data_IF_025189951584
#
_entry.id   IF_025189951584
#
_cell.length_a   1.000
_cell.length_b   1.000
_cell.length_c   1.000
_cell.angle_alpha   90.00
_cell.angle_beta   90.00
_cell.angle_gamma   90.00
#
_symmetry.space_group_name_H-M   'P 1'
#
loop_
_entity.id
_entity.type
_entity.pdbx_description
1 polymer ?
#
# COMPACT_ATOMS: atom_id res chain seq x y z
N UNK A 1 1.77 17.00 -15.00
CA UNK A 1 1.18 15.63 -15.24
C UNK A 1 1.17 15.41 -13.39
N UNK A 2 0.28 16.07 -12.67
CA UNK A 2 0.19 16.00 -10.99
C UNK A 2 -0.49 14.13 -10.57
N UNK A 3 0.36 13.89 -10.31
CA UNK A 3 -0.13 12.51 -9.45
C UNK A 3 -0.24 12.43 -7.84
N UNK A 4 -1.28 12.32 -7.52
CA UNK A 4 -1.78 11.84 -6.07
C UNK A 4 -1.46 10.64 -5.86
N UNK A 5 -1.02 10.45 -4.23
CA UNK A 5 -0.43 9.33 -3.63
C UNK A 5 -1.29 9.11 -2.24
N UNK A 6 -2.49 8.05 -1.63
CA UNK A 6 -2.74 8.21 -0.56
C UNK A 6 -1.37 7.60 0.55
N UNK A 7 -1.81 8.15 1.39
CA UNK A 7 -0.50 7.92 2.82
C UNK A 7 -0.46 6.15 2.73
N UNK A 8 -1.02 4.91 2.12
CA UNK A 8 -1.03 3.91 2.40
C UNK A 8 -0.22 3.17 1.57
N UNK A 9 -0.17 3.49 0.35
CA UNK A 9 0.60 3.17 -0.33
C UNK A 9 1.94 3.31 0.00
N UNK A 10 2.82 1.72 -0.23
CA UNK A 10 4.57 1.84 -0.13
C UNK A 10 4.97 2.73 -1.29
N UNK A 11 6.18 3.51 -0.64
CA UNK A 11 6.76 4.69 -1.87
C UNK A 11 7.73 3.83 -2.86
N UNK A 12 8.16 2.51 -2.74
CA UNK A 12 8.20 1.57 -3.24
C UNK A 12 7.53 1.07 -4.12
N UNK A 13 6.26 0.75 -4.32
CA UNK A 13 5.44 0.34 -4.86
C UNK A 13 4.77 1.33 -5.72
N UNK A 14 4.90 2.60 -5.47
CA UNK A 14 4.51 3.57 -6.09
C UNK A 14 5.86 3.70 -7.15
N UNK A 15 6.74 3.65 -6.74
CA UNK A 15 7.78 4.54 -7.95
C UNK A 15 8.30 3.04 -8.99
N UNK A 16 7.80 1.64 -8.53
CA UNK A 16 7.83 0.61 -9.67
C UNK A 16 6.31 1.12 -10.66
N UNK A 17 5.64 1.78 -10.24
CA UNK A 17 3.90 2.01 -11.00
C UNK A 17 4.44 2.92 -12.20
N UNK A 18 5.42 3.75 -11.62
CA UNK A 18 5.27 5.08 -12.69
C UNK A 18 6.56 5.01 -12.89
N UNK A 19 7.82 4.57 -12.62
CA UNK A 19 8.71 4.89 -13.30
C UNK A 19 9.06 5.10 -14.75
N UNK A 20 8.59 4.09 -15.14
CA UNK A 20 8.96 3.23 -16.54
C UNK A 20 8.06 4.65 -17.71
N UNK A 21 6.95 5.01 -17.28
CA UNK A 21 6.25 5.97 -17.76
C UNK A 21 6.49 7.42 -17.50
N UNK A 22 7.74 7.82 -16.43
CA UNK A 22 8.00 9.01 -16.31
C UNK A 22 9.32 8.85 -17.40
N UNK A 23 9.83 7.78 -17.59
CA UNK A 23 11.29 7.51 -18.21
C UNK A 23 10.57 8.12 -19.88
N UNK A 24 9.57 7.06 -20.32
CA UNK A 24 9.00 6.77 -22.05
C UNK A 24 8.11 8.73 -22.00
N UNK A 25 8.12 9.56 -21.13
CA UNK A 25 7.08 10.56 -21.41
C UNK A 25 8.20 11.77 -20.84
N UNK A 26 9.71 11.68 -20.53
CA UNK A 26 10.22 12.66 -19.98
C UNK A 26 10.01 13.79 -20.29
N UNK A 27 9.70 14.25 -21.57
CA UNK A 27 9.33 15.69 -21.42
C UNK A 27 8.39 16.65 -20.51
N UNK A 28 7.44 15.66 -19.79
CA UNK A 28 6.49 16.04 -18.87
C UNK A 28 7.31 16.12 -17.83
N UNK A 29 6.77 17.64 -17.00
CA UNK A 29 7.31 18.07 -15.75
C UNK A 29 6.18 17.20 -14.93
N UNK A 30 6.65 16.01 -13.75
CA UNK A 30 5.32 15.42 -12.64
C UNK A 30 5.66 16.24 -11.55
N UNK A 31 4.57 16.34 -10.92
CA UNK A 31 4.20 17.09 -9.20
C UNK A 31 3.98 15.60 -8.54
N UNK A 32 4.25 15.15 -7.47
CA UNK A 32 3.62 14.07 -6.67
C UNK A 32 3.28 14.57 -5.36
N UNK A 33 1.82 14.53 -5.54
CA UNK A 33 1.70 14.95 -3.96
C UNK A 33 1.12 13.70 -2.87
N UNK A 34 1.40 13.50 -2.14
CA UNK A 34 0.78 13.00 -0.33
C UNK A 34 -0.03 13.31 -0.14
N UNK A 35 -1.13 12.55 0.74
CA UNK A 35 -2.26 13.41 1.28
C UNK A 35 -3.34 12.35 1.60
N UNK A 36 -4.26 12.43 2.78
CA UNK A 36 -5.51 11.58 2.92
C UNK A 36 -6.43 11.29 1.05
N UNK A 37 -7.04 9.91 1.09
CA UNK A 37 -8.11 9.63 0.09
C UNK A 37 -8.92 10.96 0.01
N UNK A 38 -9.29 11.34 0.64
CA UNK A 38 -10.47 12.78 0.58
C UNK A 38 -9.90 13.78 0.06
N UNK A 39 -8.80 13.93 0.84
CA UNK A 39 -7.86 15.16 0.25
C UNK A 39 -8.01 15.63 -1.18
N UNK A 40 -6.86 14.25 -1.63
CA UNK A 40 -6.96 14.24 -3.00
C UNK A 40 -8.26 14.32 -3.86
N UNK A 41 -8.87 13.44 -2.94
CA UNK A 41 -10.28 13.29 -4.29
C UNK A 41 -10.98 14.92 -4.34
N UNK A 42 -10.79 15.82 -3.26
CA UNK A 42 -11.26 17.13 -3.86
C UNK A 42 -10.17 18.08 -4.73
N UNK A 43 -9.22 17.82 -4.51
CA UNK A 43 -8.08 18.07 -5.61
C UNK A 43 -8.41 17.54 -6.80
N UNK A 44 -8.44 16.65 -7.07
CA UNK A 44 -9.23 15.90 -8.43
C UNK A 44 -10.34 16.55 -8.94
N UNK A 45 -11.38 17.27 -8.25
CA UNK A 45 -12.37 17.29 -8.12
C UNK A 45 -12.55 18.53 -8.71
N UNK A 46 -11.72 19.67 -8.64
CA UNK A 46 -11.00 20.99 -9.33
C UNK A 46 -10.38 20.69 -10.32
N UNK A 47 -9.44 19.44 -10.59
CA UNK A 47 -8.67 19.18 -11.60
C UNK A 47 -7.09 20.30 -11.19
N UNK A 48 -6.44 20.43 -9.91
CA UNK A 48 -5.70 20.23 -9.12
C UNK A 48 -4.61 18.82 -9.08
N UNK A 49 -5.31 18.16 -9.31
CA UNK A 49 -4.11 16.35 -9.94
C UNK A 49 -5.14 15.76 -11.07
N UNK A 50 -4.03 15.58 -12.02
CA UNK A 50 -4.99 14.49 -13.24
C UNK A 50 -4.99 12.91 -12.39
N UNK A 51 -4.25 12.61 -11.67
CA UNK A 51 -4.25 10.93 -11.61
C UNK A 51 -3.80 10.60 -9.79
N UNK A 52 -4.60 10.00 -9.27
CA UNK A 52 -4.65 9.64 -8.08
C UNK A 52 -4.47 7.73 -8.11
N UNK A 53 -3.21 7.50 -7.28
CA UNK A 53 -2.90 5.91 -6.96
C UNK A 53 -3.63 5.70 -5.55
N UNK A 54 -4.48 5.12 -5.16
CA UNK A 54 -5.41 4.43 -4.04
C UNK A 54 -5.37 3.31 -3.62
N UNK A 55 -5.43 3.10 -2.12
CA UNK A 55 -5.71 2.00 -1.73
C UNK A 55 -7.11 0.88 -1.77
N UNK A 56 -7.81 2.07 -2.45
CA UNK A 56 -8.99 1.72 -2.42
C UNK A 56 -9.92 2.85 -3.05
N UNK A 57 -10.89 2.09 -3.90
CA UNK A 57 -11.79 3.11 -4.55
C UNK A 57 -12.65 3.84 -4.35
N UNK A 58 -13.24 4.62 -5.24
CA UNK A 58 -14.35 5.53 -5.09
C UNK A 58 -15.52 4.71 -4.27
N UNK A 59 -16.19 4.84 -3.31
CA UNK A 59 -17.44 4.98 -2.92
C UNK A 59 -18.43 5.11 -3.92
N UNK A 60 -19.58 3.88 -4.08
CA UNK A 60 -20.54 4.34 -4.61
C UNK A 60 -21.52 5.49 -4.20
N UNK A 61 -22.29 6.57 -5.09
CA UNK A 61 -22.87 7.52 -4.35
C UNK A 61 -22.36 8.43 -3.95
N UNK A 62 -20.27 7.94 -4.24
CA UNK A 62 -19.70 9.35 -3.89
C UNK A 62 -20.30 10.46 -5.35
N UNK A 63 -20.41 11.83 -5.08
CA UNK A 63 -20.74 13.10 -6.00
C UNK A 63 -19.55 14.04 -6.52
N UNK A 64 -18.41 12.59 -6.60
CA UNK A 64 -17.26 13.48 -7.12
C UNK A 64 -17.45 12.87 -9.08
N UNK A 65 -17.14 13.50 -10.13
CA UNK A 65 -16.90 13.13 -11.25
C UNK A 65 -15.57 12.87 -11.60
N UNK A 66 -15.59 11.63 -11.18
CA UNK A 66 -14.15 10.58 -11.52
C UNK A 66 -14.33 9.00 -11.99
N UNK A 67 -13.67 8.09 -12.44
CA UNK A 67 -13.26 7.26 -12.81
C UNK A 67 -12.33 6.69 -11.96
N UNK A 68 -12.56 4.92 -11.36
CA UNK A 68 -11.74 4.23 -10.78
C UNK A 68 -11.64 2.99 -11.49
N UNK A 69 -10.21 2.83 -11.38
CA UNK A 69 -9.94 1.47 -12.03
C UNK A 69 -9.65 1.00 -11.14
N UNK A 70 -9.94 -0.28 -11.03
CA UNK A 70 -9.26 -1.59 -10.27
C UNK A 70 -7.72 -2.15 -10.46
N UNK A 71 -6.53 -1.98 -10.18
CA UNK A 71 -5.46 -2.04 -10.51
C UNK A 71 -4.82 -3.31 -10.57
N UNK A 72 -4.92 -4.04 -9.21
CA UNK A 72 -4.64 -5.43 -8.75
C UNK A 72 -4.59 -5.16 -7.04
N UNK A 73 -3.92 -6.62 -6.73
CA UNK A 73 -4.15 -6.49 -5.79
C UNK A 73 -2.78 -7.29 -4.81
N UNK A 74 -2.44 -7.15 -3.75
CA UNK A 74 -1.39 -8.04 -3.67
C UNK A 74 -1.47 -8.39 -1.47
N UNK A 75 -1.12 -9.82 -1.76
CA UNK A 75 -1.59 -10.05 -0.67
C UNK A 75 -0.51 -9.80 0.69
N UNK A 76 -0.40 -10.09 2.16
CA UNK A 76 0.50 -9.28 2.97
C UNK A 76 1.54 -10.66 3.90
N UNK A 77 2.76 -10.09 3.93
CA UNK A 77 3.80 -10.49 3.99
C UNK A 77 4.24 -10.26 5.66
N UNK A 78 4.35 -10.87 6.68
CA UNK A 78 4.60 -10.01 7.55
C UNK A 78 6.48 -10.40 8.10
N UNK A 79 6.79 -9.68 8.90
CA UNK A 79 8.47 -9.37 8.95
C UNK A 79 8.46 -9.01 10.46
N UNK A 80 9.91 -9.57 10.94
CA UNK A 80 10.31 -9.50 11.72
C UNK A 80 12.10 -8.73 11.94
N UNK A 81 12.93 -8.53 12.72
CA UNK A 81 14.06 -8.56 12.63
C UNK A 81 14.65 -9.80 13.07
N UNK A 82 14.22 -11.11 13.53
CA UNK A 82 14.94 -11.91 13.80
C UNK A 82 13.92 -13.43 12.76
N UNK A 83 14.57 -13.95 12.38
CA UNK A 83 13.78 -15.43 11.76
C UNK A 83 13.21 -16.09 12.94
N UNK A 84 11.98 -16.92 12.45
CA UNK A 84 11.25 -17.76 13.45
C UNK A 84 12.29 -18.31 14.39
N UNK A 85 11.88 -18.77 15.70
CA UNK A 85 12.52 -19.67 16.60
C UNK A 85 12.46 -21.24 16.39
N UNK A 86 12.66 -21.90 16.87
CA UNK A 86 12.49 -23.45 16.61
C UNK A 86 11.02 -23.78 17.44
N UNK A 87 10.09 -24.49 16.86
CA UNK A 87 8.76 -24.72 17.12
C UNK A 87 7.57 -23.48 16.36
N UNK A 88 8.25 -22.03 16.29
CA UNK A 88 7.40 -21.57 15.85
C UNK A 88 6.51 -21.92 14.45
N UNK A 89 5.32 -21.34 14.74
CA UNK A 89 5.08 -21.75 12.93
C UNK A 89 3.90 -20.26 12.69
N UNK A 90 3.74 -19.87 11.00
CA UNK A 90 3.39 -18.91 11.16
C UNK A 90 1.66 -19.33 10.42
N UNK A 91 0.92 -18.58 10.95
CA UNK A 91 0.69 -17.52 11.53
C UNK A 91 0.94 -17.60 13.05
N UNK A 92 0.28 -18.75 13.94
CA UNK A 92 0.51 -19.06 15.41
C UNK A 92 1.33 -18.65 16.11
N UNK A 93 2.61 -18.02 15.29
CA UNK A 93 3.70 -17.82 16.40
C UNK A 93 2.88 -15.67 16.50
N UNK A 94 2.52 -15.38 15.94
CA UNK A 94 1.55 -13.97 15.86
C UNK A 94 1.59 -13.43 18.00
N UNK A 95 0.62 -14.89 18.08
CA UNK A 95 0.32 -14.86 19.08
C UNK A 95 1.33 -14.10 20.51
N UNK A 96 2.64 -15.29 19.89
CA UNK A 96 3.35 -14.42 20.91
C UNK A 96 4.30 -13.54 20.69
N UNK A 97 4.47 -12.82 19.76
CA UNK A 97 5.11 -11.96 18.97
C UNK A 97 4.41 -10.34 19.11
N UNK A 98 4.87 -9.14 19.87
CA UNK A 98 4.02 -8.17 19.51
C UNK A 98 4.70 -7.63 17.96
N UNK A 99 2.86 -6.96 17.91
CA UNK A 99 2.54 -6.19 16.56
C UNK A 99 2.46 -5.15 16.62
N UNK A 100 2.93 -4.27 15.59
CA UNK A 100 3.32 -3.06 14.96
C UNK A 100 2.15 -3.35 13.65
N UNK A 101 1.26 -1.98 13.87
CA UNK A 101 0.21 -1.89 12.72
C UNK A 101 -0.10 -0.79 11.88
N UNK A 102 -0.49 -0.67 11.41
CA UNK A 102 -1.09 0.55 10.48
C UNK A 102 -1.81 1.38 11.28
N UNK A 103 -1.94 2.98 11.46
CA UNK A 103 -3.56 3.09 11.95
C UNK A 103 -4.59 3.36 11.04
N UNK A 104 -5.27 3.87 11.89
CA UNK A 104 -7.35 3.73 11.24
C UNK A 104 -7.55 4.20 9.76
N UNK A 105 -6.88 5.25 9.42
CA UNK A 105 -7.08 5.61 8.30
C UNK A 105 -6.70 4.94 6.68
N UNK A 106 -5.69 3.88 7.38
CA UNK A 106 -5.22 3.03 6.29
C UNK A 106 -6.07 1.47 5.84
N UNK A 107 -7.04 1.24 4.69
CA UNK A 107 -7.09 0.05 3.89
C UNK A 107 -7.08 -0.89 4.28
N UNK A 108 -5.79 -1.36 4.74
CA UNK A 108 -5.14 -2.45 5.24
C UNK A 108 -5.55 -2.63 6.75
N UNK A 109 -5.86 -1.84 7.34
CA UNK A 109 -6.08 -2.09 9.10
C UNK A 109 -7.26 -2.76 9.32
N UNK A 110 -8.65 -2.47 8.88
CA UNK A 110 -9.77 -3.23 8.41
C UNK A 110 -9.15 -4.61 8.48
N UNK A 111 -8.85 -4.57 6.80
CA UNK A 111 -8.27 -6.49 6.71
C UNK A 111 -7.47 -7.14 7.38
N UNK A 112 -6.55 -6.55 8.06
CA UNK A 112 -5.39 -7.13 8.98
C UNK A 112 -6.59 -7.27 10.56
N UNK A 113 -7.20 -6.42 11.13
CA UNK A 113 -8.29 -7.21 11.88
C UNK A 113 -9.37 -8.13 11.66
N UNK A 114 -9.89 -7.83 10.69
CA UNK A 114 -11.03 -9.10 10.25
C UNK A 114 -10.22 -10.69 9.94
N UNK A 115 -8.81 -10.87 9.18
CA UNK A 115 -7.90 -11.52 8.83
C UNK A 115 -7.34 -12.11 10.43
N UNK A 116 -6.95 -11.08 11.49
CA UNK A 116 -6.70 -11.85 12.88
C UNK A 116 -7.74 -12.69 13.46
N UNK A 117 -8.47 -11.79 13.12
CA UNK A 117 -10.09 -12.32 13.78
C UNK A 117 -10.70 -13.57 13.15
N UNK A 118 -10.68 -14.08 11.92
CA UNK A 118 -10.54 -15.25 11.17
C UNK A 118 -10.12 -15.91 11.63
N UNK A 119 -8.48 -15.99 11.44
CA UNK A 119 -7.45 -17.01 12.03
C UNK A 119 -7.66 -17.31 13.58
N UNK A 120 -8.51 -16.69 14.45
CA UNK A 120 -8.03 -17.31 15.89
C UNK A 120 -7.18 -16.25 16.60
N UNK A 121 -6.18 -15.25 15.42
CA UNK A 121 -5.25 -14.77 16.18
C UNK A 121 -5.43 -13.59 17.50
N UNK A 122 -4.61 -13.35 18.28
CA UNK A 122 -4.87 -12.17 19.14
C UNK A 122 -3.61 -11.70 19.85
N UNK A 123 -2.80 -11.29 18.79
CA UNK A 123 -1.41 -10.88 19.54
C UNK A 123 -1.14 -9.45 19.99
N UNK A 124 -0.56 -9.14 20.81
CA UNK A 124 -0.11 -7.92 21.55
C UNK A 124 0.07 -6.70 20.70
N UNK A 125 -0.92 -5.94 20.18
CA UNK A 125 -0.55 -4.60 19.32
C UNK A 125 0.21 -3.84 20.68
N UNK A 126 1.22 -3.68 19.93
CA UNK A 126 2.37 -2.53 20.98
C UNK A 126 2.31 -1.15 20.41
N UNK A 127 1.91 -1.12 19.31
CA UNK A 127 2.43 0.64 18.45
C UNK A 127 1.18 0.91 17.12
N UNK A 128 0.74 1.82 16.80
CA UNK A 128 0.17 2.13 15.64
C UNK A 128 0.96 3.04 14.94
N UNK A 129 0.84 3.06 13.41
CA UNK A 129 1.77 4.51 12.99
C UNK A 129 0.58 4.99 11.77
N UNK A 130 0.59 5.86 11.29
CA UNK A 130 -0.21 6.23 9.93
C UNK A 130 0.95 6.23 9.18
N UNK A 131 2.54 6.25 9.47
CA UNK A 131 3.75 6.23 8.46
C UNK A 131 4.16 5.00 8.36
N UNK A 132 4.12 4.03 6.95
CA UNK A 132 4.41 2.57 6.94
C UNK A 132 6.20 2.80 6.68
N UNK A 133 6.52 3.78 6.63
CA UNK A 133 8.27 3.90 6.89
C UNK A 133 8.77 3.83 8.40
N UNK A 134 7.75 4.48 9.02
CA UNK A 134 8.30 5.26 10.54
C UNK A 134 8.14 3.45 11.19
N UNK A 135 6.88 2.84 10.88
CA UNK A 135 6.35 1.42 10.72
C UNK A 135 7.28 0.51 10.58
N UNK A 136 8.07 0.38 9.42
CA UNK A 136 9.18 -1.00 9.30
C UNK A 136 10.44 -0.28 9.87
N UNK A 137 10.74 0.73 10.08
CA UNK A 137 11.92 1.17 10.86
C UNK A 137 11.53 0.85 12.17
N UNK A 138 10.77 0.67 13.06
CA UNK A 138 10.57 -0.07 14.43
C UNK A 138 10.37 -0.94 13.89
N UNK A 139 9.89 -1.65 13.64
CA UNK A 139 9.93 -3.43 13.23
C UNK A 139 11.95 -3.72 12.67
N UNK A 140 12.20 -2.67 12.59
CA UNK A 140 13.55 -3.15 12.11
C UNK A 140 14.59 -3.10 13.23
N UNK A 141 14.13 -2.28 14.17
CA UNK A 141 15.07 -2.31 15.17
C UNK A 141 14.08 -3.29 16.65
N UNK A 142 13.44 -4.60 16.12
CA UNK A 142 12.84 -5.24 16.82
C UNK A 142 11.59 -4.73 17.80
N UNK A 143 11.03 -3.84 17.78
CA UNK A 143 10.16 -3.22 18.65
C UNK A 143 8.58 -4.16 18.47
N UNK A 144 8.60 -5.17 17.25
CA UNK A 144 7.83 -6.29 16.85
C UNK A 144 7.11 -6.53 15.33
N UNK A 145 6.24 -7.37 15.17
CA UNK A 145 6.17 -7.87 13.93
C UNK A 145 5.56 -6.79 13.04
N UNK A 146 5.90 -6.82 11.76
CA UNK A 146 5.04 -5.55 11.13
C UNK A 146 4.58 -6.66 9.50
N UNK A 147 3.50 -6.11 9.05
CA UNK A 147 3.39 -6.65 7.84
C UNK A 147 3.14 -5.74 6.66
N UNK A 148 4.02 -5.95 5.21
CA UNK A 148 3.71 -5.32 4.10
C UNK A 148 3.03 -6.21 2.72
N UNK A 149 2.64 -5.06 1.75
CA UNK A 149 2.79 -6.06 0.43
C UNK A 149 3.97 -6.90 0.18
N UNK A 150 3.26 -8.00 -0.02
CA UNK A 150 4.09 -9.30 -0.71
C UNK A 150 4.96 -9.09 -1.84
N UNK A 151 3.96 -8.31 -2.77
CA UNK A 151 5.03 -7.57 -4.02
C UNK A 151 6.25 -7.21 -3.78
N UNK A 152 6.24 -6.09 -2.65
CA UNK A 152 7.70 -5.75 -2.04
C UNK A 152 8.25 -6.35 -1.09
N UNK A 153 8.35 -7.66 -0.57
CA UNK A 153 8.82 -8.26 0.06
C UNK A 153 10.25 -8.30 -0.07
N UNK A 154 11.11 -9.14 -1.30
CA UNK A 154 12.20 -8.79 -1.13
C UNK A 154 12.99 -7.00 -0.74
N UNK A 155 12.27 -6.53 -1.17
CA UNK A 155 13.07 -4.92 -1.21
C UNK A 155 13.01 -4.83 0.26
N UNK A 156 11.75 -4.98 1.29
CA UNK A 156 11.42 -4.91 2.97
C UNK A 156 12.85 -5.65 3.27
N UNK A 157 12.87 -6.82 2.98
CA UNK A 157 13.90 -7.60 3.69
C UNK A 157 15.68 -7.01 3.66
N UNK A 158 15.90 -6.04 2.60
CA UNK A 158 17.14 -6.13 1.61
C UNK A 158 17.02 -4.85 2.38
N UNK A 159 15.97 -3.36 2.46
CA UNK A 159 16.31 -2.50 3.33
C UNK A 159 16.32 -2.35 4.41
N UNK A 160 15.57 -3.15 5.00
CA UNK A 160 15.02 -2.69 6.57
C UNK A 160 16.04 -4.02 7.27
N UNK A 161 16.53 -5.30 6.85
CA UNK A 161 17.46 -6.30 7.43
C UNK A 161 16.31 -6.76 8.44
N UNK A 162 15.61 -7.42 7.84
CA UNK A 162 14.04 -8.15 8.43
C UNK A 162 14.08 -9.73 7.64
N UNK A 163 13.42 -10.40 8.07
CA UNK A 163 13.12 -11.37 7.75
C UNK A 163 11.41 -11.74 7.45
N UNK A 164 11.51 -12.26 5.98
CA UNK A 164 10.07 -12.95 6.04
C UNK A 164 9.69 -13.82 6.83
N UNK A 165 9.09 -13.86 7.68
CA UNK A 165 8.17 -14.79 8.42
C UNK A 165 7.12 -15.89 8.26
N UNK A 166 6.32 -15.05 7.45
CA UNK A 166 5.38 -15.53 6.78
C UNK A 166 4.58 -14.83 5.98
N UNK A 167 3.78 -15.43 5.06
CA UNK A 167 3.00 -15.13 4.06
C UNK A 167 1.45 -15.14 4.89
N UNK A 168 0.55 -14.28 4.52
CA UNK A 168 -1.16 -14.24 4.65
C UNK A 168 -2.08 -14.04 3.08
N UNK A 169 -1.85 -15.54 2.84
CA UNK A 169 -2.55 -15.33 1.48
C UNK A 169 -3.78 -14.87 0.78
N UNK A 170 -4.36 -14.56 1.75
CA UNK A 170 -6.18 -14.54 1.86
C UNK A 170 -6.33 -12.80 2.70
N UNK A 171 -5.00 -12.70 3.11
CA UNK A 171 -5.26 -10.81 3.13
C UNK A 171 -4.04 -10.34 2.51
N UNK A 172 -5.14 -9.51 1.47
CA UNK A 172 -4.58 -8.70 0.35
C UNK A 172 -4.82 -7.24 0.45
N UNK A 173 -4.04 -6.37 0.28
CA UNK A 173 -4.37 -4.67 -0.11
C UNK A 173 -4.80 -4.79 -1.72
N UNK A 174 -5.46 -3.49 -1.46
CA UNK A 174 -6.02 -3.24 -2.82
C UNK A 174 -5.55 -2.10 -3.09
N UNK A 175 -5.22 -1.79 -4.95
CA UNK A 175 -4.76 -0.52 -5.41
C UNK A 175 -6.02 -0.37 -6.45
N UNK A 176 -5.89 1.28 -6.76
CA UNK A 176 -6.73 1.50 -7.50
C UNK A 176 -5.78 3.08 -8.47
N UNK A 177 -6.18 3.19 -9.62
CA UNK A 177 -6.31 4.63 -10.14
C UNK A 177 -7.55 4.99 -10.16
N UNK A 178 -7.46 6.28 -9.71
CA UNK A 178 -8.51 7.24 -9.69
C UNK A 178 -7.71 8.50 -10.54
N UNK A 179 -9.03 8.71 -11.99
CA UNK A 179 -8.95 10.12 -13.01
C UNK A 179 -10.25 10.67 -12.71
N UNK A 180 -9.98 12.11 -13.32
CA UNK A 180 -10.99 12.86 -13.40
C UNK A 180 -11.40 12.47 -14.80
N UNK A 181 -12.69 13.40 -15.33
CA UNK A 181 -13.37 12.73 -16.38
C UNK A 181 -12.81 13.45 -17.43
N UNK A 182 -11.35 14.54 -17.44
CA UNK A 182 -11.11 15.37 -18.55
C UNK A 182 -10.34 14.25 -19.27
N UNK A 183 -9.82 14.76 -20.55
CA UNK A 183 -9.18 13.74 -21.29
C UNK A 183 -7.59 14.56 -21.29
N UNK A 184 -7.55 14.98 -20.80
CA UNK A 184 -6.14 15.86 -20.95
C UNK A 184 -4.67 15.02 -21.04
N UNK A 185 -4.63 13.83 -19.97
CA UNK A 185 -3.20 13.40 -20.32
C UNK A 185 -3.75 12.01 -20.03
N UNK A 186 -4.63 11.19 -20.97
CA UNK A 186 -5.21 10.11 -20.96
C UNK A 186 -4.03 8.69 -21.34
N UNK A 187 -3.02 9.10 -22.00
CA UNK A 187 -1.85 8.46 -22.25
C UNK A 187 -0.61 8.26 -21.50
N UNK A 188 -0.63 8.64 -20.24
CA UNK A 188 0.22 8.46 -18.98
C UNK A 188 -0.55 8.06 -18.36
N UNK A 189 -2.12 8.26 -18.19
CA UNK A 189 -2.73 7.58 -17.06
C UNK A 189 -2.37 6.34 -17.51
N UNK A 190 -3.16 5.94 -18.79
CA UNK A 190 -3.19 4.15 -19.41
C UNK A 190 -1.67 3.23 -19.18
N UNK A 191 -0.47 4.08 -19.65
CA UNK A 191 0.53 3.47 -19.23
C UNK A 191 1.10 3.75 -17.92
N UNK A 192 0.61 4.29 -17.38
CA UNK A 192 1.20 4.03 -15.86
C UNK A 192 -0.02 2.59 -15.12
N UNK A 193 -1.48 2.90 -15.41
CA UNK A 193 -1.85 1.67 -15.35
C UNK A 193 -1.97 0.46 -15.26
N UNK A 194 -1.60 0.63 -17.09
CA UNK A 194 -0.81 -1.14 -17.41
C UNK A 194 0.36 -1.29 -16.81
N UNK A 195 1.37 -0.64 -16.38
CA UNK A 195 2.84 -0.75 -15.63
C UNK A 195 2.39 -1.45 -14.48
N UNK A 196 1.01 -0.71 -13.20
CA UNK A 196 0.85 -1.70 -12.02
C UNK A 196 0.15 -2.67 -12.60
N UNK A 197 -0.60 -2.72 -13.17
CA UNK A 197 -1.39 -4.15 -13.53
C UNK A 197 -0.51 -5.67 -14.04
N UNK A 198 0.72 -4.85 -14.75
CA UNK A 198 2.02 -6.17 -14.89
C UNK A 198 2.58 -6.39 -13.09
N UNK A 199 2.94 -5.54 -12.82
CA UNK A 199 3.66 -5.59 -11.79
C UNK A 199 2.61 -6.02 -10.29
N UNK A 200 1.34 -6.17 -10.79
CA UNK A 200 0.45 -6.91 -9.93
C UNK A 200 0.14 -8.17 -10.07
N UNK A 201 0.36 -8.41 -11.32
CA UNK A 201 -0.12 -9.77 -11.62
C UNK A 201 0.46 -11.16 -11.02
#
# INVERSE_FOLDING_TARGET
>A
FVIGITNGIPKVLFYDFVHATMRRFSQVKYVIKEDSFDGLLKELAINAIDFILADRGIAPGTQISANSFFLGESSLSFFSKSPLGEGLQFPDCLNQMPLLIQGNTSGIRHALTSWLETEQLYPKIVAEFDDTALLKLFGSEDFGVFCAPSAISKHVEEQYGVHCIGNANTLNERYYAITGKSRADYTISEAIVASAREILA
#
